data_IF_352695054614
#
_entry.id   IF_352695054614
#
_cell.length_a   1.000
_cell.length_b   1.000
_cell.length_c   1.000
_cell.angle_alpha   90.00
_cell.angle_beta   90.00
_cell.angle_gamma   90.00
#
_symmetry.space_group_name_H-M   'P 1'
#
loop_
_entity.id
_entity.type
_entity.pdbx_description
1 polymer ?
#
# COMPACT_ATOMS: atom_id res chain seq x y z
N UNK A 1 -44.83 -7.94 11.67
CA UNK A 1 -43.52 -7.86 13.17
C UNK A 1 -42.32 -9.46 12.28
N UNK A 2 -41.77 -8.78 11.51
CA UNK A 2 -39.90 -8.68 11.73
C UNK A 2 -39.12 -9.60 12.43
N UNK A 3 -38.17 -9.96 11.24
CA UNK A 3 -37.11 -9.70 10.83
C UNK A 3 -37.01 -9.99 9.52
N UNK A 4 -36.21 -9.61 8.72
CA UNK A 4 -35.81 -9.37 7.18
C UNK A 4 -34.31 -9.33 7.22
N UNK A 5 -33.32 -10.68 6.31
CA UNK A 5 -32.85 -10.39 6.05
C UNK A 5 -31.05 -10.31 6.74
N UNK A 6 -30.44 -11.52 6.71
CA UNK A 6 -29.14 -11.60 6.63
C UNK A 6 -27.95 -10.51 6.54
N UNK A 7 -27.83 -10.31 7.29
CA UNK A 7 -26.39 -9.98 7.94
C UNK A 7 -25.16 -10.56 7.26
N UNK A 8 -24.99 -10.78 5.77
CA UNK A 8 -24.11 -10.97 5.09
C UNK A 8 -22.99 -9.49 4.39
N UNK A 9 -21.70 -10.20 4.74
CA UNK A 9 -21.02 -8.89 4.13
C UNK A 9 -20.84 -7.81 4.36
N UNK A 10 -20.28 -7.15 5.42
CA UNK A 10 -19.71 -6.32 5.45
C UNK A 10 -18.44 -5.91 4.85
N UNK A 11 -18.29 -5.88 3.24
CA UNK A 11 -16.84 -5.73 2.33
C UNK A 11 -17.41 -4.45 2.50
N UNK A 12 -17.07 -3.54 3.24
CA UNK A 12 -16.61 -1.90 3.21
C UNK A 12 -15.87 -2.18 2.12
N UNK A 13 -16.85 -1.26 1.11
CA UNK A 13 -16.62 -0.88 -0.19
C UNK A 13 -15.06 -0.06 0.14
N UNK A 14 -13.86 -0.25 -0.81
CA UNK A 14 -12.73 0.20 -0.76
C UNK A 14 -13.10 1.34 -1.73
N UNK A 15 -13.56 2.95 -1.29
CA UNK A 15 -13.05 3.63 -2.44
C UNK A 15 -12.28 3.24 -3.26
N UNK A 16 -12.16 3.45 -4.26
CA UNK A 16 -11.51 3.11 -5.91
C UNK A 16 -11.94 4.16 -6.79
N UNK A 17 -11.17 5.15 -7.22
CA UNK A 17 -10.81 6.22 -7.99
C UNK A 17 -11.11 5.01 -9.37
N UNK A 18 -12.39 5.37 -10.07
CA UNK A 18 -12.70 5.33 -11.28
C UNK A 18 -12.01 4.44 -12.54
N UNK A 19 -10.70 3.96 -11.97
CA UNK A 19 -9.68 3.11 -12.59
C UNK A 19 -9.17 1.96 -11.53
N UNK A 20 -10.29 1.26 -11.09
CA UNK A 20 -10.09 0.29 -10.14
C UNK A 20 -9.07 -0.14 -9.34
N UNK A 21 -8.52 1.61 -9.08
CA UNK A 21 -7.11 1.03 -7.76
C UNK A 21 -7.62 1.37 -7.09
N UNK A 22 -7.46 1.01 -5.54
CA UNK A 22 -7.61 1.30 -4.27
C UNK A 22 -7.08 3.09 -4.13
N UNK A 23 -7.81 4.08 -3.15
CA UNK A 23 -7.09 5.23 -2.72
C UNK A 23 -5.76 5.38 -2.43
N UNK A 24 -4.86 5.38 -2.90
CA UNK A 24 -3.19 5.69 -2.32
C UNK A 24 -3.39 6.86 -1.18
N UNK A 25 -3.68 6.94 -0.80
CA UNK A 25 -3.56 8.03 0.65
C UNK A 25 -1.98 8.60 0.41
N UNK A 26 -2.41 9.83 0.46
CA UNK A 26 -0.76 10.63 0.17
C UNK A 26 1.10 10.19 0.27
N UNK A 27 0.62 9.35 1.84
CA UNK A 27 1.77 8.75 2.10
C UNK A 27 2.64 7.71 1.01
N UNK A 28 1.61 6.67 0.35
CA UNK A 28 1.86 5.39 -0.03
C UNK A 28 2.20 5.92 -1.56
N UNK A 29 1.75 7.06 -2.18
CA UNK A 29 2.72 7.74 -3.36
C UNK A 29 3.86 8.38 -3.19
N UNK A 30 3.97 8.94 -2.24
CA UNK A 30 5.26 9.46 -2.09
C UNK A 30 6.35 8.04 -1.89
N UNK A 31 6.07 7.21 -1.04
CA UNK A 31 6.67 5.92 -0.87
C UNK A 31 6.67 4.76 -2.46
N UNK A 32 5.45 4.87 -2.78
CA UNK A 32 6.37 4.15 -3.65
C UNK A 32 6.57 5.05 -5.15
N UNK A 33 6.38 6.27 -5.17
CA UNK A 33 7.48 7.53 -6.35
C UNK A 33 9.22 6.93 -5.52
N UNK A 34 9.93 7.37 -4.10
CA UNK A 34 10.65 6.59 -3.96
C UNK A 34 11.10 5.79 -4.04
N UNK A 35 10.64 4.04 -4.00
CA UNK A 35 11.13 3.11 -4.21
C UNK A 35 11.20 2.59 -5.84
N UNK A 36 10.61 3.62 -6.67
CA UNK A 36 10.31 3.35 -8.46
C UNK A 36 11.96 4.02 -8.58
N UNK A 37 11.89 5.40 -8.15
CA UNK A 37 13.15 6.13 -8.62
C UNK A 37 14.23 5.44 -8.15
N UNK A 38 14.57 5.24 -6.67
CA UNK A 38 15.82 4.53 -6.05
C UNK A 38 17.03 3.73 -6.93
N UNK A 39 16.03 2.65 -7.27
CA UNK A 39 17.07 2.01 -8.29
C UNK A 39 17.72 0.91 -7.32
N UNK A 40 17.78 1.05 -5.71
CA UNK A 40 18.43 0.61 -4.75
C UNK A 40 17.17 0.27 -3.86
N UNK A 41 17.28 -0.61 -3.07
CA UNK A 41 16.66 -0.82 -1.77
C UNK A 41 16.53 -0.24 -0.67
N UNK A 42 15.47 0.09 -0.18
CA UNK A 42 15.22 1.35 0.71
C UNK A 42 14.55 0.87 1.93
N UNK A 43 15.48 1.09 3.15
CA UNK A 43 14.91 0.33 4.62
C UNK A 43 13.68 1.33 4.90
N UNK A 44 13.00 0.77 5.96
CA UNK A 44 12.46 1.54 6.73
C UNK A 44 12.83 2.89 7.30
N UNK A 45 14.21 2.99 8.01
CA UNK A 45 14.88 4.09 8.59
C UNK A 45 15.37 4.54 7.53
N UNK A 46 15.29 4.66 6.05
CA UNK A 46 15.74 5.22 4.82
C UNK A 46 14.19 6.49 4.66
N UNK A 47 13.19 5.51 4.54
CA UNK A 47 11.69 5.90 4.74
C UNK A 47 11.41 7.18 5.45
N UNK A 48 12.31 6.71 6.46
CA UNK A 48 11.53 7.22 7.93
C UNK A 48 12.03 8.58 7.27
N UNK A 49 13.87 8.51 7.64
CA UNK A 49 14.36 10.09 7.17
C UNK A 49 14.43 10.50 5.75
N UNK A 50 13.71 10.35 4.80
CA UNK A 50 13.27 10.66 3.58
C UNK A 50 11.17 11.15 3.58
N UNK A 51 10.91 10.81 4.38
CA UNK A 51 9.32 11.14 4.68
C UNK A 51 8.99 12.01 6.05
N UNK A 52 9.98 11.58 6.82
CA UNK A 52 9.50 12.24 8.13
C UNK A 52 7.99 11.24 8.61
N UNK A 53 7.70 10.61 8.23
CA UNK A 53 6.95 9.57 8.54
C UNK A 53 7.45 8.37 9.86
N UNK A 54 6.40 8.17 10.89
CA UNK A 54 6.72 7.14 11.42
C UNK A 54 7.08 5.68 11.55
N UNK A 55 7.20 4.78 11.98
CA UNK A 55 7.76 3.40 11.10
C UNK A 55 6.56 2.71 11.28
N UNK A 56 5.40 3.15 12.21
CA UNK A 56 4.63 2.49 11.66
C UNK A 56 3.61 2.89 10.60
N UNK A 57 3.29 3.86 10.27
CA UNK A 57 2.69 4.28 9.58
C UNK A 57 3.83 4.24 7.69
N UNK A 58 4.93 4.14 8.13
CA UNK A 58 5.69 3.17 7.03
C UNK A 58 5.45 2.17 6.10
N UNK A 59 5.40 0.73 7.84
CA UNK A 59 5.16 -0.22 7.38
C UNK A 59 3.67 -0.38 6.96
N UNK A 60 2.95 -0.02 7.51
CA UNK A 60 1.02 0.05 7.07
C UNK A 60 1.41 0.70 5.02
N UNK A 61 2.15 1.61 5.06
CA UNK A 61 2.14 2.12 3.53
C UNK A 61 2.73 1.22 3.04
N UNK A 62 4.20 0.29 3.45
CA UNK A 62 5.11 -0.60 2.52
C UNK A 62 3.92 -2.31 2.05
N UNK A 63 3.05 -1.99 3.09
CA UNK A 63 2.21 -3.39 2.98
C UNK A 63 1.58 -3.16 2.11
N UNK A 64 0.71 -2.21 2.30
CA UNK A 64 -0.78 -2.42 1.62
C UNK A 64 0.20 -1.62 -0.10
N UNK A 65 0.85 -1.28 -0.17
CA UNK A 65 1.61 -1.09 -1.98
C UNK A 65 2.07 -2.52 -2.09
N UNK A 66 2.75 -3.34 -1.21
CA UNK A 66 3.00 -5.02 -1.44
C UNK A 66 1.73 -5.68 -1.80
N UNK A 67 0.75 -5.57 -1.55
CA UNK A 67 -0.59 -6.12 -1.35
C UNK A 67 -1.04 -5.59 -2.76
N UNK A 68 -1.43 -4.38 -2.65
CA UNK A 68 -1.40 -3.67 -4.42
C UNK A 68 -1.07 -4.46 -5.42
N UNK A 69 0.45 -3.79 -5.61
CA UNK A 69 1.10 -4.85 -6.53
C UNK A 69 1.29 -6.05 -7.07
N UNK A 70 1.08 -7.33 -6.21
CA UNK A 70 0.28 -8.33 -5.86
C UNK A 70 -0.61 -8.54 -6.11
N UNK A 71 -1.90 -8.13 -6.41
CA UNK A 71 -3.28 -8.20 -6.72
C UNK A 71 -3.41 -7.45 -7.91
N UNK A 72 -2.72 -6.28 -8.75
CA UNK A 72 -2.84 -5.88 -10.10
C UNK A 72 -2.69 -6.69 -10.86
N UNK A 73 -1.87 -7.55 -11.04
CA UNK A 73 -1.91 -8.55 -11.79
C UNK A 73 -0.75 -7.68 -12.99
N UNK A 74 0.36 -6.47 -12.48
CA UNK A 74 1.16 -5.97 -13.49
C UNK A 74 2.17 -6.57 -13.97
N UNK A 75 2.89 -6.02 -14.92
CA UNK A 75 4.34 -6.21 -14.65
C UNK A 75 5.69 -5.61 -13.96
N UNK A 76 4.68 -5.08 -12.87
CA UNK A 76 6.20 -4.89 -11.92
C UNK A 76 5.81 -5.55 -10.54
N UNK A 77 6.63 -5.89 -9.46
CA UNK A 77 6.09 -6.02 -8.10
C UNK A 77 7.35 -5.34 -6.80
N UNK A 78 7.31 -5.44 -5.85
CA UNK A 78 8.02 -4.70 -4.92
C UNK A 78 8.13 -6.03 -4.23
N UNK A 79 9.83 -6.33 -3.43
CA UNK A 79 10.45 -7.18 -2.61
C UNK A 79 10.82 -6.38 -1.50
N UNK A 80 10.95 -7.46 -0.75
CA UNK A 80 11.68 -7.38 0.90
C UNK A 80 13.51 -8.21 -0.05
N UNK A 81 14.18 -6.74 -0.41
CA UNK A 81 15.93 -7.58 -0.35
C UNK A 81 16.42 -7.14 0.56
N UNK A 82 17.54 -7.68 1.70
CA UNK A 82 18.61 -7.24 2.70
C UNK A 82 17.75 -6.61 3.54
N UNK A 83 16.58 -6.50 4.36
CA UNK A 83 15.80 -5.82 4.99
C UNK A 83 15.30 -4.29 4.35
N UNK A 84 15.19 -4.57 3.01
CA UNK A 84 14.87 -2.72 2.79
C UNK A 84 13.85 -3.49 1.56
N UNK A 85 13.11 -2.63 0.77
CA UNK A 85 12.42 -2.56 -0.27
C UNK A 85 12.55 -2.09 -1.58
N UNK A 86 12.26 -2.94 -2.60
CA UNK A 86 12.44 -1.83 -4.01
C UNK A 86 11.30 -2.64 -5.02
#
# INVERSE_FOLDING_TARGET
MTDNYDNSDAAQGMESDGDGRPLVCRSMAVIEALLFISGDSLSIADLKRLTDLSDHEIATCVEELLTQYRQRNGGMIIVELAGGYQ
#
